data_IF_623011908202
#
_entry.id   IF_623011908202
#
_cell.length_a   1.000
_cell.length_b   1.000
_cell.length_c   1.000
_cell.angle_alpha   90.00
_cell.angle_beta   90.00
_cell.angle_gamma   90.00
#
_symmetry.space_group_name_H-M   'P 1'
#
loop_
_entity.id
_entity.type
_entity.pdbx_description
1 polymer ?
#
# COMPACT_ATOMS: atom_id res chain seq x y z
N UNK A 1 -10.82 17.99 -15.73
CA UNK A 1 -11.37 16.18 -15.31
C UNK A 1 -12.21 16.82 -14.34
N UNK A 2 -13.74 16.06 -14.10
CA UNK A 2 -14.27 16.49 -12.59
C UNK A 2 -14.04 15.80 -11.25
N UNK A 3 -13.63 16.93 -10.64
CA UNK A 3 -12.61 16.33 -9.16
C UNK A 3 -13.53 15.59 -8.34
N UNK A 4 -14.98 15.40 -8.80
CA UNK A 4 -15.48 14.29 -7.86
C UNK A 4 -15.56 12.86 -7.91
N UNK A 5 -14.82 12.78 -9.54
CA UNK A 5 -14.89 11.96 -9.76
C UNK A 5 -13.75 11.16 -9.23
N UNK A 6 -12.23 11.97 -8.78
CA UNK A 6 -11.23 10.86 -7.80
C UNK A 6 -11.43 10.89 -6.73
N UNK A 7 -12.41 11.72 -5.82
CA UNK A 7 -12.90 11.07 -4.37
C UNK A 7 -13.97 10.03 -4.13
N UNK A 8 -13.14 8.93 -3.51
CA UNK A 8 -14.12 7.39 -3.37
C UNK A 8 -14.37 7.73 -1.86
N UNK A 9 -15.60 7.50 -1.82
CA UNK A 9 -15.84 7.13 -0.20
C UNK A 9 -16.26 5.73 -0.18
N UNK A 10 -15.92 5.21 0.92
CA UNK A 10 -15.51 3.71 1.01
C UNK A 10 -16.41 3.44 2.48
N UNK A 11 -17.63 2.34 1.89
CA UNK A 11 -18.21 1.55 3.40
C UNK A 11 -17.38 -0.08 3.37
N UNK A 12 -16.43 -0.34 3.96
CA UNK A 12 -15.77 -1.70 4.28
C UNK A 12 -16.34 -2.52 4.85
N UNK A 13 -16.43 -3.89 4.22
CA UNK A 13 -17.01 -4.74 4.25
C UNK A 13 -16.07 -6.60 5.20
N UNK A 14 -16.29 -7.23 5.67
CA UNK A 14 -15.39 -8.20 5.58
C UNK A 14 -15.12 -9.04 3.95
N UNK A 15 -14.42 -9.40 4.15
CA UNK A 15 -13.03 -9.97 2.82
C UNK A 15 -12.70 -8.48 1.86
N UNK A 16 -12.42 -8.70 0.88
CA UNK A 16 -11.87 -8.19 -0.21
C UNK A 16 -12.91 -6.68 -0.54
N UNK A 17 -12.40 -5.64 -0.30
CA UNK A 17 -13.53 -4.53 -1.10
C UNK A 17 -12.62 -3.83 -2.03
N UNK A 18 -13.10 -4.11 -3.29
CA UNK A 18 -12.48 -3.27 -4.55
C UNK A 18 -12.61 -2.26 -4.37
N UNK A 19 -11.97 -0.51 -4.61
CA UNK A 19 -11.73 0.46 -4.79
C UNK A 19 -11.63 1.00 -6.22
N UNK A 20 -10.53 0.25 -6.93
CA UNK A 20 -11.16 0.68 -8.06
C UNK A 20 -10.08 -0.66 -8.84
N UNK A 21 -10.35 -0.90 -10.38
CA UNK A 21 -9.29 -1.94 -10.74
C UNK A 21 -8.25 -0.87 -11.80
N UNK A 22 -7.05 -1.74 -12.61
CA UNK A 22 -6.81 -1.20 -14.13
C UNK A 22 -8.03 -0.40 -14.29
N UNK A 23 -7.65 0.22 -15.47
CA UNK A 23 -8.07 0.81 -16.61
C UNK A 23 -9.88 1.63 -15.99
N UNK A 24 -9.77 1.97 -14.89
CA UNK A 24 -11.21 2.95 -13.93
C UNK A 24 -10.05 3.47 -13.36
N UNK A 25 -10.79 4.75 -13.21
CA UNK A 25 -10.27 6.30 -13.24
C UNK A 25 -8.75 6.88 -13.56
N UNK A 26 -8.60 6.34 -14.93
CA UNK A 26 -7.63 7.09 -16.31
C UNK A 26 -6.42 6.07 -15.48
N UNK A 27 -6.48 4.94 -14.29
CA UNK A 27 -5.32 4.22 -13.55
C UNK A 27 -5.09 2.93 -14.99
N UNK A 28 -3.99 3.43 -15.67
CA UNK A 28 -3.76 2.04 -16.50
C UNK A 28 -2.67 1.12 -15.67
N UNK A 29 -1.77 1.14 -15.05
CA UNK A 29 -0.93 0.08 -14.02
C UNK A 29 -1.67 0.38 -12.81
N UNK A 30 -2.41 1.00 -11.68
CA UNK A 30 -2.53 0.53 -10.53
C UNK A 30 -4.25 -0.06 -10.36
N UNK A 31 -3.62 -0.73 -9.22
CA UNK A 31 -5.56 -1.41 -8.48
C UNK A 31 -5.44 -1.14 -7.42
N UNK A 32 -6.50 -1.14 -6.51
CA UNK A 32 -5.90 -0.43 -5.55
C UNK A 32 -7.45 -1.15 -4.81
N UNK A 33 -7.32 -1.86 -3.08
CA UNK A 33 -8.96 -2.45 -2.65
C UNK A 33 -8.08 -1.95 -0.98
N UNK A 34 -9.16 -2.95 -0.35
CA UNK A 34 -8.98 -3.25 1.00
C UNK A 34 -9.38 -4.21 1.72
N UNK A 35 -8.51 -5.38 2.15
CA UNK A 35 -8.83 -6.38 2.38
C UNK A 35 -9.24 -6.21 4.28
N UNK A 36 -10.62 -6.76 4.66
CA UNK A 36 -10.80 -6.59 6.57
C UNK A 36 -11.51 -8.36 6.61
N UNK A 37 -10.49 -8.55 7.92
CA UNK A 37 -10.67 -9.84 8.31
C UNK A 37 -10.66 -9.67 9.44
N UNK A 38 -11.95 -10.32 9.99
CA UNK A 38 -12.05 -10.51 11.22
C UNK A 38 -10.81 -11.70 12.03
N UNK A 39 -10.89 -11.69 12.95
CA UNK A 39 -9.83 -12.40 13.97
C UNK A 39 -10.23 -14.23 13.67
N UNK A 40 -9.37 -15.08 13.03
CA UNK A 40 -9.54 -16.37 12.57
C UNK A 40 -10.40 -16.54 11.47
N UNK A 41 -10.65 -15.62 10.66
CA UNK A 41 -10.69 -15.86 9.32
C UNK A 41 -9.61 -16.05 8.15
N UNK A 42 -9.98 -16.09 7.20
CA UNK A 42 -8.99 -16.43 6.07
C UNK A 42 -9.53 -15.89 4.35
N UNK A 43 -8.39 -15.09 3.90
CA UNK A 43 -8.91 -14.53 2.21
C UNK A 43 -7.85 -15.53 1.26
N UNK A 44 -7.96 -15.75 0.37
CA UNK A 44 -7.23 -16.53 -0.47
C UNK A 44 -7.27 -15.94 -1.85
N UNK A 45 -6.63 -15.69 -2.23
CA UNK A 45 -6.28 -14.85 -3.57
C UNK A 45 -5.14 -15.44 -4.89
N UNK A 46 -4.63 -14.88 -5.99
CA UNK A 46 -3.60 -15.24 -6.70
C UNK A 46 -3.26 -13.79 -7.52
N UNK A 47 -1.69 -13.23 -7.25
CA UNK A 47 -1.85 -12.19 -8.38
C UNK A 47 -1.54 -12.18 -9.62
N UNK A 48 -2.20 -12.94 -9.92
CA UNK A 48 -2.38 -13.45 -11.49
C UNK A 48 -1.36 -12.75 -12.26
N UNK A 49 -0.99 -12.05 -13.34
CA UNK A 49 -0.21 -11.14 -13.93
C UNK A 49 0.42 -10.08 -13.34
N UNK A 50 0.29 -9.81 -11.89
CA UNK A 50 0.11 -8.62 -11.10
C UNK A 50 1.31 -8.74 -10.18
N UNK A 51 2.02 -7.54 -10.20
CA UNK A 51 2.52 -8.04 -8.63
C UNK A 51 1.60 -7.14 -7.38
N UNK A 52 1.54 -7.61 -6.04
CA UNK A 52 1.19 -7.34 -5.48
C UNK A 52 1.82 -6.70 -3.86
N UNK A 53 1.54 -5.51 -3.69
CA UNK A 53 1.72 -4.88 -2.09
C UNK A 53 0.62 -4.85 -1.02
N UNK A 54 0.61 -5.93 -0.14
CA UNK A 54 0.21 -5.65 1.08
C UNK A 54 0.04 -5.05 2.41
N UNK A 55 -0.14 -4.25 2.51
CA UNK A 55 0.37 -3.15 3.51
C UNK A 55 -0.61 -3.17 4.67
N UNK A 56 -0.13 -3.59 5.93
CA UNK A 56 -0.75 -3.95 7.28
C UNK A 56 -1.66 -2.34 8.06
N UNK A 57 -2.64 -2.20 7.30
CA UNK A 57 -3.10 -0.64 8.24
C UNK A 57 -3.06 -1.39 9.97
N UNK A 58 -3.65 -2.16 9.78
CA UNK A 58 -3.48 -2.77 11.71
C UNK A 58 -4.00 -4.19 11.64
N UNK A 59 -3.30 -4.80 12.93
CA UNK A 59 -3.88 -6.26 13.19
C UNK A 59 -2.86 -6.89 12.74
N UNK A 60 -3.06 -8.32 13.05
CA UNK A 60 -1.56 -9.20 12.90
C UNK A 60 -2.24 -10.50 11.92
N UNK A 61 -1.47 -11.28 11.34
CA UNK A 61 -2.07 -12.00 10.47
C UNK A 61 -1.08 -13.04 9.92
N UNK A 62 -0.83 -14.07 9.35
CA UNK A 62 0.15 -14.92 8.49
C UNK A 62 -0.46 -14.62 6.95
N UNK A 63 1.06 -14.63 5.85
CA UNK A 63 0.35 -14.85 5.02
C UNK A 63 1.05 -16.03 3.90
N UNK A 64 0.70 -17.15 3.49
CA UNK A 64 1.04 -18.37 3.04
C UNK A 64 1.23 -18.74 1.72
N UNK A 65 1.80 -19.02 0.92
CA UNK A 65 1.73 -19.55 -0.80
C UNK A 65 2.73 -20.80 -0.55
N UNK A 66 2.76 -21.63 -1.64
CA UNK A 66 3.84 -22.49 -1.72
C UNK A 66 4.95 -22.66 -1.45
N UNK A 67 5.38 -21.37 -1.64
CA UNK A 67 6.88 -21.59 -1.46
C UNK A 67 7.23 -20.37 -0.37
N UNK A 68 6.58 -20.01 0.38
CA UNK A 68 6.82 -19.09 1.56
C UNK A 68 5.76 -19.02 2.60
N UNK A 69 6.00 -19.06 4.02
CA UNK A 69 5.19 -18.63 5.50
C UNK A 69 5.77 -17.95 5.94
N UNK A 70 5.24 -16.42 6.15
CA UNK A 70 5.24 -15.70 6.59
C UNK A 70 4.01 -15.65 8.18
N UNK A 71 4.69 -16.46 9.49
CA UNK A 71 3.42 -16.76 9.82
C UNK A 71 3.47 -15.39 10.85
N UNK A 72 4.32 -14.45 10.99
CA UNK A 72 3.95 -13.63 11.72
C UNK A 72 4.08 -12.03 11.34
N UNK A 73 2.82 -11.37 10.35
CA UNK A 73 3.16 -9.96 9.93
C UNK A 73 1.91 -9.00 10.65
N UNK A 74 2.57 -8.14 10.86
CA UNK A 74 1.67 -6.56 11.72
C UNK A 74 2.27 -6.87 13.02
N UNK A 75 2.37 -5.96 13.77
CA UNK A 75 1.93 -5.90 15.10
C UNK A 75 1.19 -4.68 15.69
N UNK A 76 0.88 -2.97 14.99
CA UNK A 76 0.09 -2.22 15.27
C UNK A 76 -1.35 -2.29 15.30
N UNK A 77 -2.14 -1.44 16.14
CA UNK A 77 -3.58 -1.70 15.66
C UNK A 77 -4.10 -1.07 14.88
N UNK A 78 -3.35 -0.06 14.43
CA UNK A 78 -3.98 0.69 13.44
C UNK A 78 -2.98 1.74 12.80
N UNK A 79 -2.99 2.73 12.05
CA UNK A 79 -2.06 3.25 10.93
C UNK A 79 -1.08 4.55 11.90
N UNK A 80 -1.97 4.69 13.34
CA UNK A 80 -1.19 5.31 13.93
C UNK A 80 -0.62 5.20 15.38
N UNK A 81 -0.50 3.42 15.23
CA UNK A 81 0.71 2.84 16.34
C UNK A 81 1.61 2.45 15.87
N UNK A 82 2.56 3.05 15.39
CA UNK A 82 3.71 2.86 14.56
C UNK A 82 3.69 2.51 13.36
N UNK A 83 4.99 2.05 12.96
CA UNK A 83 5.18 1.72 11.56
C UNK A 83 4.17 0.45 10.59
N UNK A 84 4.35 0.11 9.67
CA UNK A 84 3.76 -0.92 8.90
C UNK A 84 4.59 -1.92 8.64
N UNK A 85 3.78 -3.51 8.69
CA UNK A 85 4.69 -4.66 7.78
C UNK A 85 4.11 -4.49 6.59
N UNK A 86 4.68 -4.68 5.76
CA UNK A 86 4.45 -4.94 4.14
C UNK A 86 4.51 -6.42 3.44
N UNK A 87 3.61 -6.70 2.98
CA UNK A 87 4.23 -8.02 2.21
C UNK A 87 3.87 -7.74 0.34
N UNK A 88 5.21 -8.10 -0.12
CA UNK A 88 5.50 -8.25 -1.12
C UNK A 88 5.09 -9.55 -2.04
N UNK A 89 4.59 -9.57 -3.04
CA UNK A 89 3.92 -10.77 -3.42
C UNK A 89 4.35 -10.44 -5.05
N UNK A 90 4.82 -11.41 -5.70
CA UNK A 90 5.45 -11.28 -6.93
C UNK A 90 3.98 -11.58 -7.60
N UNK A 91 4.23 -11.52 -9.35
CA UNK A 91 3.52 -12.61 -9.86
C UNK A 91 2.93 -13.20 -10.00
N UNK A 92 2.20 -14.39 -10.47
CA UNK A 92 1.71 -15.55 -10.32
C UNK A 92 1.67 -16.39 -9.13
N UNK A 93 1.64 -16.20 -7.88
CA UNK A 93 1.69 -16.15 -6.89
C UNK A 93 0.36 -16.66 -6.00
N UNK A 94 0.03 -17.60 -5.76
CA UNK A 94 -1.01 -18.22 -4.51
C UNK A 94 -0.83 -17.60 -3.55
N UNK A 95 -1.71 -17.24 -3.01
CA UNK A 95 -1.51 -16.82 -1.64
C UNK A 95 -3.06 -16.74 -0.78
N UNK A 96 -2.43 -17.20 1.06
CA UNK A 96 -3.40 -17.40 1.71
C UNK A 96 -3.11 -16.30 2.79
N UNK A 97 -4.32 -15.31 3.73
CA UNK A 97 -4.29 -14.36 4.51
C UNK A 97 -4.91 -14.90 5.61
N UNK A 98 -4.06 -15.44 6.53
CA UNK A 98 -4.74 -15.74 7.84
C UNK A 98 -4.56 -14.66 9.02
N UNK A 99 -6.05 -14.11 9.38
CA UNK A 99 -5.83 -13.22 10.20
C UNK A 99 -6.12 -13.85 11.84
N UNK A 100 -4.55 -13.32 12.50
CA UNK A 100 -4.61 -14.03 13.84
C UNK A 100 -5.49 -12.98 15.09
N UNK A 101 -5.37 -11.29 14.65
CA UNK A 101 -6.41 -10.47 15.18
C UNK A 101 -7.28 -9.81 14.01
N UNK A 102 -8.05 -9.18 14.31
CA UNK A 102 -9.34 -8.31 13.34
C UNK A 102 -7.73 -7.32 12.57
N UNK A 103 -7.83 -7.88 11.00
CA UNK A 103 -7.29 -7.10 10.32
C UNK A 103 -7.17 -6.24 9.15
N UNK A 104 -6.67 -5.29 9.08
CA UNK A 104 -7.41 -3.82 7.83
C UNK A 104 -5.99 -3.67 7.23
N UNK A 105 -6.30 -4.75 5.88
CA UNK A 105 -5.18 -4.27 4.72
C UNK A 105 -5.10 -3.30 3.46
N UNK A 106 -4.46 -2.79 3.26
CA UNK A 106 -4.25 -2.07 2.03
C UNK A 106 -3.60 -3.17 0.97
N UNK A 107 -4.80 -3.46 0.27
CA UNK A 107 -4.01 -4.42 -1.59
C UNK A 107 -3.86 -3.16 -3.14
N UNK A 108 -2.54 -3.37 -3.01
CA UNK A 108 -2.07 -2.42 -4.43
C UNK A 108 -1.38 -3.79 -4.92
N UNK A 109 -1.86 -3.53 -6.90
CA UNK A 109 -1.50 -3.90 -7.34
C UNK A 109 -1.41 -3.50 -8.78
N UNK A 110 -0.06 -4.13 -9.32
CA UNK A 110 0.73 -3.18 -10.36
C UNK A 110 0.97 -4.83 -11.46
N UNK A 111 0.61 -4.62 -12.94
CA UNK A 111 1.17 -5.53 -13.81
C UNK A 111 2.55 -6.06 -13.93
N UNK A 112 3.09 -7.37 -13.68
CA UNK A 112 4.80 -7.37 -13.69
C UNK A 112 4.68 -8.63 -14.97
N UNK A 113 6.05 -8.32 -15.28
CA UNK A 113 6.91 -8.89 -16.42
C UNK A 113 7.85 -10.01 -16.04
N UNK A 114 8.29 -9.45 -14.96
CA UNK A 114 9.74 -10.38 -14.40
C UNK A 114 9.14 -11.26 -13.45
N UNK A 115 9.66 -12.21 -13.41
CA UNK A 115 9.42 -13.82 -12.74
C UNK A 115 10.54 -14.01 -11.84
N UNK A 116 11.79 -12.70 -11.57
CA UNK A 116 12.77 -13.08 -10.37
C UNK A 116 12.58 -12.30 -9.21
N UNK A 117 11.77 -11.47 -8.84
CA UNK A 117 11.27 -11.37 -7.58
C UNK A 117 10.75 -12.54 -7.03
N UNK A 118 10.80 -12.38 -5.24
CA UNK A 118 10.69 -13.35 -4.42
C UNK A 118 9.66 -12.37 -3.35
N UNK A 119 8.70 -13.41 -2.90
CA UNK A 119 7.73 -12.96 -1.43
C UNK A 119 8.39 -12.54 -0.80
N UNK A 120 8.25 -11.33 0.13
CA UNK A 120 9.38 -11.28 1.09
C UNK A 120 8.23 -10.39 2.15
N UNK A 121 8.76 -10.10 3.65
CA UNK A 121 7.91 -9.21 4.20
C UNK A 121 8.83 -8.14 4.87
N UNK A 122 8.64 -6.81 4.76
CA UNK A 122 9.06 -5.27 4.32
C UNK A 122 8.63 -5.10 6.26
N UNK A 123 9.48 -5.10 6.87
CA UNK A 123 9.45 -5.32 8.15
C UNK A 123 9.41 -3.66 9.07
N UNK A 124 9.01 -3.13 9.77
CA UNK A 124 9.30 -1.93 10.22
C UNK A 124 10.47 -1.60 10.25
N UNK A 125 11.54 -2.41 10.76
CA UNK A 125 12.98 -1.69 10.69
C UNK A 125 13.61 -1.23 9.30
N UNK A 126 12.94 -1.85 8.42
CA UNK A 126 13.12 -1.71 6.87
C UNK A 126 13.12 -1.05 6.08
N UNK A 127 12.20 -0.15 6.87
CA UNK A 127 11.36 0.93 6.51
C UNK A 127 12.35 1.98 6.59
N UNK A 128 12.18 3.18 5.57
CA UNK A 128 12.98 4.21 5.29
C UNK A 128 11.85 5.66 6.22
N UNK A 129 12.10 5.91 7.39
CA UNK A 129 11.59 7.35 7.64
C UNK A 129 12.31 8.55 7.49
N UNK A 130 11.55 9.26 6.82
CA UNK A 130 11.89 11.28 6.31
C UNK A 130 11.16 12.31 7.42
N UNK A 131 11.52 13.34 7.45
CA UNK A 131 10.82 14.47 8.33
C UNK A 131 10.95 15.11 7.05
N UNK A 132 9.43 15.58 6.47
CA UNK A 132 9.78 16.52 5.28
C UNK A 132 9.16 18.04 5.34
N UNK A 133 9.38 18.38 4.67
CA UNK A 133 8.60 20.04 4.78
C UNK A 133 9.68 20.89 6.28
N UNK A 134 8.97 22.06 6.29
CA UNK A 134 9.32 22.74 7.35
C UNK A 134 7.69 23.62 8.03
N UNK A 135 8.30 23.98 9.22
CA UNK A 135 7.20 24.90 9.60
C UNK A 135 5.63 24.54 9.39
N UNK A 136 4.07 24.76 9.09
CA UNK A 136 3.22 23.55 9.14
C UNK A 136 3.61 22.96 7.63
N UNK A 137 4.53 22.62 7.14
CA UNK A 137 4.55 21.55 5.96
C UNK A 137 5.22 20.60 6.38
N UNK A 138 5.46 20.42 7.77
CA UNK A 138 6.50 19.35 8.59
C UNK A 138 5.55 18.53 8.74
N UNK A 139 5.97 17.21 8.17
CA UNK A 139 5.19 15.51 8.07
C UNK A 139 5.99 14.50 7.93
N UNK A 140 5.81 13.03 8.57
CA UNK A 140 6.96 12.38 8.48
C UNK A 140 5.99 11.36 7.23
N UNK A 141 7.49 10.63 6.50
CA UNK A 141 7.06 9.71 5.62
C UNK A 141 7.95 8.87 5.98
N UNK A 142 7.12 7.47 5.83
CA UNK A 142 7.28 5.84 5.83
C UNK A 142 7.56 5.12 4.51
N UNK A 143 8.62 5.13 4.44
CA UNK A 143 8.70 4.66 3.03
C UNK A 143 9.00 2.92 2.97
N UNK A 144 8.14 2.20 2.48
CA UNK A 144 8.35 0.77 2.67
C UNK A 144 8.63 0.05 1.20
N UNK A 145 8.36 0.73 0.24
CA UNK A 145 9.28 0.13 -0.71
C UNK A 145 9.28 1.23 -2.00
N UNK A 146 10.65 1.37 -2.22
CA UNK A 146 11.26 3.04 -2.90
C UNK A 146 12.16 2.31 -4.34
N UNK A 147 12.86 2.89 -5.12
CA UNK A 147 13.17 2.78 -6.17
C UNK A 147 14.32 1.42 -6.14
N UNK A 148 14.84 1.13 -4.89
CA UNK A 148 15.96 0.28 -4.68
C UNK A 148 15.36 -0.81 -4.51
N UNK A 149 13.97 -1.37 -4.21
CA UNK A 149 13.04 -2.47 -3.71
C UNK A 149 13.43 -2.76 -5.47
N UNK A 150 13.07 -4.21 -5.46
CA UNK A 150 13.12 -4.90 -6.71
C UNK A 150 11.77 -5.31 -6.81
N UNK A 151 10.84 -4.37 -7.07
CA UNK A 151 9.22 -4.35 -7.80
C UNK A 151 9.63 -3.45 -9.09
N UNK A 152 8.37 -4.03 -9.90
CA UNK A 152 8.55 -2.98 -11.49
C UNK A 152 7.77 -1.89 -11.06
N UNK A 153 7.14 -1.50 -10.48
CA UNK A 153 6.29 -0.42 -10.71
C UNK A 153 6.04 0.45 -9.37
N UNK A 154 6.48 -0.34 -8.04
CA UNK A 154 5.72 0.07 -7.11
C UNK A 154 7.00 1.23 -6.02
N UNK A 155 5.83 2.43 -6.31
CA UNK A 155 6.43 3.37 -4.51
C UNK A 155 5.62 3.44 -3.21
N UNK A 156 5.82 3.21 -2.51
CA UNK A 156 4.77 2.66 -1.23
C UNK A 156 5.47 3.18 0.18
N UNK A 157 4.55 4.08 0.57
CA UNK A 157 4.49 5.11 1.96
C UNK A 157 3.53 5.38 2.20
N UNK A 158 3.50 5.62 3.87
CA UNK A 158 2.82 6.28 4.81
C UNK A 158 3.34 7.70 4.75
N UNK A 159 2.33 8.67 4.97
CA UNK A 159 2.18 10.07 5.17
C UNK A 159 1.88 10.43 6.77
N UNK A 160 2.00 10.97 7.32
CA UNK A 160 1.85 10.86 8.75
C UNK A 160 2.06 12.84 9.08
N UNK A 161 0.53 13.40 8.46
CA UNK A 161 0.78 14.50 8.77
C UNK A 161 -0.17 15.08 10.16
N UNK A 162 0.56 16.13 11.18
CA UNK A 162 -0.03 15.87 12.17
C UNK A 162 -1.13 17.57 11.93
N UNK A 163 -2.18 17.31 12.72
CA UNK A 163 -3.18 18.19 12.63
C UNK A 163 -2.64 19.57 12.75
N UNK A 164 -3.42 20.82 12.02
CA UNK A 164 -3.17 21.70 11.17
C UNK A 164 -1.86 22.19 10.45
N UNK A 165 -1.29 20.66 10.30
CA UNK A 165 0.13 20.78 8.65
C UNK A 165 -0.66 20.58 7.08
N UNK A 166 -0.12 20.87 6.44
CA UNK A 166 -0.63 20.69 4.87
C UNK A 166 0.54 19.31 5.01
N UNK A 167 0.00 18.35 3.72
CA UNK A 167 0.85 17.24 3.29
C UNK A 167 2.49 18.06 2.35
N UNK A 168 2.13 18.99 1.57
CA UNK A 168 2.92 19.61 0.88
C UNK A 168 2.96 20.57 0.26
N UNK A 169 3.97 21.56 0.03
CA UNK A 169 4.15 22.77 -0.85
C UNK A 169 5.43 22.90 -1.46
N UNK A 170 5.47 23.23 -2.80
CA UNK A 170 4.19 23.22 -3.26
C UNK A 170 3.65 21.96 -3.69
N UNK A 171 2.20 22.46 -4.34
CA UNK A 171 1.52 21.23 -4.42
C UNK A 171 2.48 20.28 -5.87
N UNK A 172 2.65 19.23 -5.98
CA UNK A 172 3.48 18.61 -6.89
C UNK A 172 2.65 17.70 -7.93
N UNK A 173 3.15 17.16 -8.82
CA UNK A 173 2.47 16.00 -10.16
C UNK A 173 3.65 15.52 -9.96
N UNK A 174 3.21 14.35 -10.70
CA UNK A 174 4.05 13.19 -11.53
C UNK A 174 3.12 12.86 -12.75
N UNK A 175 2.89 14.35 -14.09
CA UNK A 175 1.83 13.84 -15.00
C UNK A 175 2.79 14.02 -16.41
N UNK A 176 4.01 14.28 -16.25
CA UNK A 176 4.78 14.25 -17.39
C UNK A 176 6.14 13.59 -16.72
N UNK A 177 7.04 12.84 -17.94
CA UNK A 177 8.34 12.32 -17.73
C UNK A 177 9.23 13.74 -18.60
N UNK A 178 9.64 13.99 -17.46
CA UNK A 178 11.05 15.27 -17.67
C UNK A 178 12.00 14.98 -16.38
N UNK A 179 12.78 13.63 -16.44
CA UNK A 179 13.94 13.25 -15.58
C UNK A 179 15.03 14.39 -15.70
N UNK A 180 15.38 15.26 -14.60
CA UNK A 180 15.51 14.05 -13.10
C UNK A 180 14.28 14.91 -12.28
N UNK A 181 13.72 15.83 -13.09
CA UNK A 181 12.43 16.78 -11.96
C UNK A 181 11.69 16.04 -11.95
N UNK A 182 10.91 15.31 -12.71
CA UNK A 182 9.37 14.86 -12.66
C UNK A 182 9.80 13.87 -13.44
N UNK A 183 8.69 12.41 -13.14
CA UNK A 183 8.75 11.24 -13.23
C UNK A 183 6.61 11.19 -13.59
N UNK A 184 6.22 10.64 -14.56
CA UNK A 184 5.11 10.75 -14.73
C UNK A 184 4.60 9.40 -13.41
N UNK A 185 3.89 9.94 -13.22
CA UNK A 185 2.78 8.24 -12.24
C UNK A 185 1.79 8.47 -11.71
N UNK A 186 1.57 7.12 -11.69
CA UNK A 186 -0.26 7.56 -11.23
C UNK A 186 -0.14 7.21 -9.86
N UNK A 187 -1.05 8.33 -8.86
CA UNK A 187 -0.88 8.15 -7.08
C UNK A 187 -2.36 7.32 -6.99
N UNK A 188 -2.16 7.24 -5.56
CA UNK A 188 -3.36 6.80 -5.27
C UNK A 188 -3.12 7.30 -3.41
N UNK A 189 -3.75 8.04 -2.96
CA UNK A 189 -3.72 8.35 -1.95
C UNK A 189 -5.42 8.00 -0.90
N UNK A 190 -4.67 6.73 -0.13
CA UNK A 190 -5.81 6.27 1.05
C UNK A 190 -5.69 6.96 2.51
N UNK A 191 -6.79 8.00 2.87
CA UNK A 191 -6.71 8.81 3.82
C UNK A 191 -7.73 7.65 4.96
N UNK A 192 -6.97 7.71 6.49
CA UNK A 192 -7.41 7.72 7.69
C UNK A 192 -7.23 8.58 8.62
N UNK A 193 -8.14 9.25 9.37
CA UNK A 193 -8.15 10.27 10.38
C UNK A 193 -8.12 9.95 11.57
N UNK A 194 -7.23 10.52 12.75
CA UNK A 194 -7.52 10.27 14.07
C UNK A 194 -8.27 11.07 14.73
N UNK A 195 -9.68 10.37 15.20
CA UNK A 195 -10.36 11.06 15.92
C UNK A 195 -10.42 11.67 17.70
#
# INVERSE_FOLDING_TARGET
MNSEKLLIHLELKQGYNKVFDRGEHNMALTAFGVIQLAAGSSYRASTGECEVALVLLGGRCAVRGEAFDFAEVGARRNVFDGRPHTVYLPRRTAYEIAAVTDADIAYNASPATRDTAKPCVITPEMTRELTLGRDNFTRKATIMIDETFDSEHFYIGEGMIPSGNWSGYPPHRHDVDNPPEEIDMEETYFYRFNP
#
